data_IF_179345669988
#
_entry.id   IF_179345669988
#
_cell.length_a   1.000
_cell.length_b   1.000
_cell.length_c   1.000
_cell.angle_alpha   90.00
_cell.angle_beta   90.00
_cell.angle_gamma   90.00
#
_symmetry.space_group_name_H-M   'P 1'
#
loop_
_entity.id
_entity.type
_entity.pdbx_description
1 polymer ?
#
# COMPACT_ATOMS: atom_id res chain seq x y z
N UNK A 1 34.21 11.87 86.61
CA UNK A 1 33.32 12.20 85.93
C UNK A 1 33.67 10.82 84.75
N UNK A 2 32.72 9.93 84.71
CA UNK A 2 32.52 9.07 82.83
C UNK A 2 31.97 9.44 82.09
N UNK A 3 31.79 9.88 80.54
CA UNK A 3 30.99 10.18 79.85
C UNK A 3 31.42 8.68 79.26
N UNK A 4 29.41 7.74 79.08
CA UNK A 4 29.56 6.71 78.39
C UNK A 4 29.06 7.37 76.94
N UNK A 5 30.02 6.87 75.94
CA UNK A 5 29.38 6.69 74.58
C UNK A 5 29.02 5.47 74.08
N UNK A 6 27.70 5.94 73.65
CA UNK A 6 26.19 5.28 73.13
C UNK A 6 26.29 4.86 71.85
N UNK A 7 27.08 3.87 71.60
CA UNK A 7 27.45 2.67 70.40
C UNK A 7 25.36 2.71 69.44
N UNK A 8 25.31 3.72 68.62
CA UNK A 8 24.26 3.00 67.75
C UNK A 8 24.37 1.88 67.03
N UNK A 9 23.53 1.08 67.27
CA UNK A 9 23.48 0.10 66.47
C UNK A 9 23.34 0.66 64.98
N UNK A 10 24.20 -0.09 63.67
CA UNK A 10 24.03 0.02 62.32
C UNK A 10 22.87 -0.38 61.97
N UNK A 11 22.03 -0.16 61.19
CA UNK A 11 20.86 -0.45 60.71
C UNK A 11 21.26 -1.18 59.53
N UNK A 12 21.30 -2.23 58.97
CA UNK A 12 21.44 -2.98 57.82
C UNK A 12 20.96 -2.19 56.57
N UNK A 13 21.60 -1.42 55.42
CA UNK A 13 21.61 -1.10 54.45
C UNK A 13 20.69 -2.41 53.30
N UNK A 14 19.09 -1.85 52.66
CA UNK A 14 19.10 -3.31 52.26
C UNK A 14 19.60 -3.42 51.03
N UNK A 15 19.43 -4.50 50.41
CA UNK A 15 20.72 -4.69 49.30
C UNK A 15 19.37 -4.77 47.87
N UNK A 16 19.96 -3.24 47.18
CA UNK A 16 19.30 -2.74 45.84
C UNK A 16 19.47 -4.14 45.40
N UNK A 17 18.24 -5.13 45.25
CA UNK A 17 17.53 -5.86 43.85
C UNK A 17 18.31 -5.43 42.81
N UNK A 18 19.70 -6.05 41.84
CA UNK A 18 20.08 -5.85 40.50
C UNK A 18 18.82 -6.19 39.78
N UNK A 19 18.17 -4.88 39.17
CA UNK A 19 17.25 -5.40 37.98
C UNK A 19 18.11 -5.63 36.68
N UNK A 20 17.46 -6.95 36.88
CA UNK A 20 18.18 -7.51 35.63
C UNK A 20 17.80 -6.84 33.89
N UNK A 21 18.92 -6.65 33.51
CA UNK A 21 19.00 -5.57 32.22
C UNK A 21 18.33 -6.86 31.02
N UNK A 22 16.83 -6.63 30.67
CA UNK A 22 16.66 -7.38 29.61
C UNK A 22 17.37 -7.49 28.67
N UNK A 23 18.18 -8.24 28.11
CA UNK A 23 18.70 -8.41 26.50
C UNK A 23 18.48 -7.89 25.61
N UNK A 24 17.68 -6.54 24.75
CA UNK A 24 17.27 -6.85 23.64
C UNK A 24 18.26 -6.79 22.49
N UNK A 25 18.19 -8.41 22.08
CA UNK A 25 18.81 -8.49 20.85
C UNK A 25 18.62 -8.14 19.66
N UNK A 26 19.49 -6.98 19.08
CA UNK A 26 19.43 -6.51 17.93
C UNK A 26 18.73 -7.23 16.75
N UNK A 27 17.53 -7.31 16.22
CA UNK A 27 16.13 -7.65 14.98
C UNK A 27 17.58 -7.68 13.63
N UNK A 28 17.27 -8.64 13.15
CA UNK A 28 17.89 -9.09 11.61
C UNK A 28 17.40 -8.22 10.92
N UNK A 29 18.11 -7.60 9.93
CA UNK A 29 18.10 -6.53 8.45
C UNK A 29 17.17 -7.83 7.60
N UNK A 30 15.63 -7.64 7.47
CA UNK A 30 14.87 -8.34 6.48
C UNK A 30 14.84 -7.32 5.34
N UNK A 31 15.62 -7.80 4.84
CA UNK A 31 14.87 -7.37 2.66
C UNK A 31 13.45 -8.13 2.30
N UNK A 32 12.73 -7.47 2.68
CA UNK A 32 11.46 -7.64 2.10
C UNK A 32 10.74 -7.19 0.25
N UNK A 33 10.67 -8.28 -0.65
CA UNK A 33 10.56 -8.31 -1.63
C UNK A 33 9.43 -7.16 -1.94
N UNK A 34 9.27 -6.03 -2.42
CA UNK A 34 8.45 -5.21 -2.33
C UNK A 34 7.69 -5.03 -3.24
N UNK A 35 6.27 -5.63 -3.98
CA UNK A 35 6.26 -5.83 -5.52
C UNK A 35 5.09 -3.84 -5.94
N UNK A 36 5.56 -3.42 -6.54
CA UNK A 36 4.79 -1.81 -6.99
C UNK A 36 3.41 -2.20 -7.88
N UNK A 37 2.25 -1.51 -7.81
CA UNK A 37 1.23 -1.95 -8.26
C UNK A 37 0.46 -0.42 -8.52
N UNK A 38 0.54 -0.17 -10.07
CA UNK A 38 0.36 1.34 -10.68
C UNK A 38 -1.75 0.77 -10.94
N UNK A 39 -2.76 1.85 -10.18
CA UNK A 39 -4.34 1.79 -10.19
C UNK A 39 -4.33 2.91 -11.26
N UNK A 40 -4.80 3.15 -12.04
CA UNK A 40 -6.02 3.77 -12.41
C UNK A 40 -6.98 4.15 -12.23
N UNK A 41 -7.63 5.28 -11.98
CA UNK A 41 -8.78 5.63 -11.67
C UNK A 41 -10.24 5.97 -12.77
N UNK A 42 -9.27 6.01 -14.23
CA UNK A 42 -9.93 6.65 -15.46
C UNK A 42 -10.87 8.19 -14.92
N UNK A 43 -9.89 8.60 -13.99
CA UNK A 43 -10.43 10.34 -14.31
C UNK A 43 -9.96 10.71 -15.31
N UNK A 44 -9.37 10.25 -16.50
CA UNK A 44 -9.38 10.97 -17.41
C UNK A 44 -9.74 10.35 -18.69
N UNK A 45 -10.61 9.10 -18.31
CA UNK A 45 -11.30 8.82 -19.57
C UNK A 45 -12.33 9.67 -20.11
N UNK A 46 -12.72 9.91 -21.77
CA UNK A 46 -14.10 10.40 -22.05
C UNK A 46 -15.17 10.49 -21.09
N UNK A 47 -15.96 10.99 -21.38
CA UNK A 47 -17.49 10.49 -20.63
C UNK A 47 -18.27 9.83 -21.18
N UNK A 48 -18.14 9.55 -22.16
CA UNK A 48 -18.57 8.26 -23.04
C UNK A 48 -17.30 7.02 -22.81
N UNK A 49 -16.64 7.15 -21.94
CA UNK A 49 -15.63 5.69 -21.94
C UNK A 49 -14.90 5.68 -23.03
N UNK A 50 -13.87 4.07 -23.34
CA UNK A 50 -13.53 4.30 -23.88
C UNK A 50 -13.58 2.71 -24.54
N UNK A 51 -13.48 2.71 -25.77
CA UNK A 51 -13.84 1.44 -26.59
C UNK A 51 -12.31 1.28 -27.32
N UNK A 52 -11.46 -0.19 -27.04
CA UNK A 52 -10.42 -0.89 -27.49
C UNK A 52 -10.20 -2.12 -27.46
N UNK A 53 -9.88 -2.86 -29.07
CA UNK A 53 -10.02 -3.89 -29.21
C UNK A 53 -8.90 -4.39 -27.95
N UNK A 54 -8.68 -6.04 -28.04
CA UNK A 54 -7.89 -6.55 -27.09
C UNK A 54 -6.18 -6.34 -27.81
N UNK A 55 -5.72 -6.66 -29.11
CA UNK A 55 -4.65 -6.19 -29.82
C UNK A 55 -4.55 -5.02 -29.70
N UNK A 56 -5.46 -3.60 -29.70
CA UNK A 56 -4.53 -2.33 -29.22
C UNK A 56 -4.43 -2.08 -27.98
N UNK A 57 -5.09 -2.58 -27.15
CA UNK A 57 -4.62 -2.18 -25.69
C UNK A 57 -3.56 -2.99 -25.13
N UNK A 58 -3.09 -4.17 -25.91
CA UNK A 58 -1.87 -4.63 -26.09
C UNK A 58 -0.07 -3.17 -25.98
N UNK A 59 -0.69 -2.88 -27.28
CA UNK A 59 -0.14 -1.52 -27.69
C UNK A 59 -0.54 0.05 -27.20
N UNK A 60 -1.24 0.24 -25.95
CA UNK A 60 -1.51 1.59 -25.52
C UNK A 60 0.06 2.01 -25.24
N UNK A 61 -0.21 3.48 -25.59
CA UNK A 61 1.26 3.83 -25.96
C UNK A 61 2.21 3.66 -26.92
N UNK A 62 2.26 2.47 -27.91
CA UNK A 62 2.65 1.89 -29.21
C UNK A 62 3.22 0.51 -28.97
N UNK A 63 3.51 -0.39 -29.95
CA UNK A 63 3.78 -1.27 -30.31
C UNK A 63 5.12 -1.66 -28.97
N UNK A 64 5.71 -0.98 -28.22
CA UNK A 64 6.97 -1.45 -27.33
C UNK A 64 8.18 -1.80 -28.02
N UNK A 65 8.76 -2.52 -27.54
CA UNK A 65 10.39 -2.72 -27.49
C UNK A 65 9.88 -4.35 -28.70
N UNK A 66 10.30 -4.70 -29.40
CA UNK A 66 10.29 -6.18 -30.45
C UNK A 66 8.68 -6.57 -30.65
N UNK A 67 7.86 -5.51 -30.58
CA UNK A 67 6.55 -5.57 -30.88
C UNK A 67 5.48 -6.24 -29.68
N UNK A 68 6.09 -5.92 -28.28
CA UNK A 68 5.26 -6.76 -27.08
C UNK A 68 4.27 -5.78 -27.16
N UNK A 69 4.24 -4.38 -27.23
CA UNK A 69 3.64 -3.55 -26.82
C UNK A 69 3.68 -3.03 -25.22
N UNK A 70 2.85 -2.45 -24.88
CA UNK A 70 3.12 -1.34 -23.37
C UNK A 70 1.99 -1.76 -22.36
N UNK A 71 1.18 -2.30 -22.78
CA UNK A 71 -0.11 -2.72 -22.03
C UNK A 71 0.11 -4.15 -22.06
N UNK A 72 -1.43 -4.38 -20.99
CA UNK A 72 -0.78 -6.16 -21.16
C UNK A 72 -1.75 -6.91 -22.11
N UNK A 73 -0.86 -8.28 -21.94
CA UNK A 73 -1.70 -9.05 -23.41
C UNK A 73 -2.38 -9.79 -22.84
N UNK A 74 -3.72 -9.34 -23.21
CA UNK A 74 -4.92 -9.96 -23.06
C UNK A 74 -5.52 -11.36 -23.89
N UNK A 75 -4.77 -11.54 -25.10
CA UNK A 75 -4.78 -12.72 -25.77
C UNK A 75 -4.88 -14.17 -25.52
N UNK A 76 -5.64 -14.73 -25.68
CA UNK A 76 -6.52 -16.52 -25.06
C UNK A 76 -6.46 -16.30 -23.39
N UNK A 77 -6.90 -15.09 -22.85
CA UNK A 77 -6.91 -15.02 -21.91
C UNK A 77 -8.59 -14.89 -21.37
N UNK A 78 -8.83 -16.28 -20.22
CA UNK A 78 -10.47 -16.35 -20.94
C UNK A 78 -11.56 -16.44 -21.87
N UNK A 79 -10.34 -16.89 -23.03
CA UNK A 79 -10.98 -17.22 -24.21
C UNK A 79 -10.94 -16.26 -25.19
N UNK A 80 -10.47 -14.92 -25.12
CA UNK A 80 -10.42 -13.41 -25.57
C UNK A 80 -9.71 -13.62 -26.88
N UNK A 81 -10.22 -12.95 -28.12
CA UNK A 81 -9.30 -12.80 -29.14
C UNK A 81 -9.19 -11.39 -29.04
N UNK A 82 -8.17 -11.50 -30.54
CA UNK A 82 -7.57 -10.27 -30.85
C UNK A 82 -8.55 -8.69 -31.02
N UNK A 83 -9.66 -9.62 -32.00
CA UNK A 83 -10.43 -8.36 -32.23
C UNK A 83 -11.66 -7.98 -31.23
N UNK A 84 -11.65 -8.83 -30.17
CA UNK A 84 -12.35 -8.67 -29.01
C UNK A 84 -12.71 -7.09 -28.39
N UNK A 85 -14.08 -6.68 -27.98
CA UNK A 85 -13.73 -5.47 -27.78
C UNK A 85 -13.66 -5.36 -26.20
N UNK A 86 -12.94 -4.32 -25.73
CA UNK A 86 -12.62 -3.92 -24.19
C UNK A 86 -13.51 -2.41 -24.06
N UNK A 87 -14.70 -2.43 -23.26
CA UNK A 87 -15.21 -1.46 -23.05
C UNK A 87 -14.54 -0.65 -21.76
N UNK A 88 -14.35 0.34 -21.55
CA UNK A 88 -13.67 0.70 -20.45
C UNK A 88 -14.46 1.93 -19.90
N UNK A 89 -15.98 1.82 -18.90
CA UNK A 89 -16.59 3.07 -18.59
C UNK A 89 -16.67 3.72 -16.99
N UNK A 90 -16.60 5.24 -17.17
CA UNK A 90 -16.38 5.51 -16.06
C UNK A 90 -17.47 4.63 -14.28
N UNK A 91 -16.87 5.01 -13.47
CA UNK A 91 -17.32 4.16 -12.14
C UNK A 91 -18.94 4.65 -12.26
N UNK A 92 -19.27 3.97 -12.00
CA UNK A 92 -21.31 4.11 -12.15
C UNK A 92 -21.68 4.17 -10.74
N UNK A 93 -20.30 4.30 -9.68
CA UNK A 93 -20.86 4.28 -7.85
C UNK A 93 -20.32 5.89 -7.20
N UNK A 94 -21.74 5.65 -6.27
CA UNK A 94 -21.98 7.21 -5.51
C UNK A 94 -20.74 7.05 -3.96
N UNK A 95 -19.17 7.15 -4.70
CA UNK A 95 -18.17 6.57 -3.39
C UNK A 95 -18.28 7.55 -2.41
N UNK A 96 -18.59 9.18 -3.03
CA UNK A 96 -18.25 10.09 -1.72
C UNK A 96 -19.78 10.35 -0.59
N UNK A 97 -20.87 9.96 -0.96
CA UNK A 97 -21.77 9.90 -0.37
C UNK A 97 -22.87 10.99 -0.63
N UNK A 98 -22.55 11.56 -1.33
CA UNK A 98 -23.31 12.99 -2.22
C UNK A 98 -24.29 13.05 -3.10
N UNK A 99 -24.89 11.38 -3.21
CA UNK A 99 -26.09 11.59 -4.28
C UNK A 99 -25.74 11.69 -5.46
N UNK A 100 -24.69 12.21 -5.74
CA UNK A 100 -24.54 12.35 -7.39
C UNK A 100 -23.06 11.66 -7.58
N UNK A 101 -23.38 10.53 -9.25
CA UNK A 101 -22.42 9.59 -9.31
C UNK A 101 -22.07 10.71 -10.50
N UNK A 102 -20.70 11.30 -10.13
CA UNK A 102 -19.86 11.68 -11.03
C UNK A 102 -18.68 11.34 -11.22
N UNK A 103 -17.46 12.65 -11.69
CA UNK A 103 -16.06 12.24 -11.79
C UNK A 103 -16.02 12.65 -9.89
N UNK A 104 -16.49 13.03 -9.40
CA UNK A 104 -15.94 13.48 -7.61
C UNK A 104 -15.77 11.92 -7.08
N UNK A 105 -16.44 10.89 -7.19
CA UNK A 105 -16.06 9.98 -7.15
C UNK A 105 -15.14 8.86 -7.32
N UNK A 106 -14.46 8.97 -8.44
CA UNK A 106 -13.54 8.26 -8.99
C UNK A 106 -12.50 9.37 -8.09
N UNK A 107 -12.13 10.43 -8.04
CA UNK A 107 -11.67 11.34 -7.22
C UNK A 107 -11.29 11.21 -5.91
N UNK A 108 -12.45 11.10 -5.21
CA UNK A 108 -12.28 10.29 -3.63
C UNK A 108 -12.04 9.12 -3.80
N UNK A 109 -12.18 7.88 -4.43
CA UNK A 109 -11.62 6.70 -4.63
C UNK A 109 -10.01 6.80 -4.69
N UNK A 110 -9.92 7.70 -5.49
CA UNK A 110 -7.77 7.63 -5.70
C UNK A 110 -7.31 8.20 -4.66
N UNK A 111 -8.15 8.94 -4.07
CA UNK A 111 -7.65 9.98 -2.70
C UNK A 111 -8.09 8.64 -1.25
N UNK A 112 -8.63 7.47 -1.49
CA UNK A 112 -8.65 6.77 -0.27
C UNK A 112 -8.16 5.40 -0.53
N UNK A 113 -7.22 5.66 -1.64
CA UNK A 113 -5.66 4.64 -1.86
C UNK A 113 -5.04 4.90 -0.96
N UNK A 114 -4.69 4.23 -0.06
CA UNK A 114 -2.94 4.29 0.88
C UNK A 114 -2.08 3.37 0.57
N UNK A 115 -0.87 4.11 0.04
CA UNK A 115 0.13 3.36 -0.67
C UNK A 115 0.89 2.39 0.91
N UNK A 116 1.26 1.04 0.78
CA UNK A 116 1.91 0.51 1.95
C UNK A 116 3.36 0.67 1.50
N UNK A 117 4.00 1.12 2.17
CA UNK A 117 5.36 1.15 1.80
C UNK A 117 6.49 0.81 3.27
#
# INVERSE_FOLDING_TARGET
RRIARLLSPARPRPRRGRRGVVSAESLESRTLLTTMFYLDFGTALPAGGMSTTVEDFQNIDGAGTNGYGTGSNLQGFGGLSSSDQLDFNPVQYDFNGDSVIDAGDAMALQNAVLPIV
#
